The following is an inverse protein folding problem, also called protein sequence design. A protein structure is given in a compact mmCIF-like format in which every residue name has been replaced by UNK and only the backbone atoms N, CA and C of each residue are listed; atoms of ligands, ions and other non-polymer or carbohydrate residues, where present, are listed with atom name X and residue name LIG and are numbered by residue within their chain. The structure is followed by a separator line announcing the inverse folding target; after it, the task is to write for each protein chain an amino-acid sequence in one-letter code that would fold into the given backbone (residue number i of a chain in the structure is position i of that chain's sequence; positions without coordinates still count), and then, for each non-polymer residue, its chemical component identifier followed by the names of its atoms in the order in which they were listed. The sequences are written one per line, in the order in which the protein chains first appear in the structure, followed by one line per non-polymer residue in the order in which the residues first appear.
data_IF_794918259759
#
_entry.id   IF_794918259759
#
_cell.length_a   1.000
_cell.length_b   1.000
_cell.length_c   1.000
_cell.angle_alpha   90.00
_cell.angle_beta   90.00
_cell.angle_gamma   90.00
#
_symmetry.space_group_name_H-M   'P 1'
#
loop_
_entity.id
_entity.type
_entity.pdbx_description
1 polymer ?
#
# COMPACT_ATOMS: atom_id res chain seq x y z
N UNK A 1 -97.27 7.04 -2.18
CA UNK A 1 -95.66 6.37 -3.59
C UNK A 1 -95.31 7.88 -3.34
N UNK A 2 -94.35 7.72 -2.23
CA UNK A 2 -93.02 9.00 -3.02
C UNK A 2 -91.91 8.20 -1.69
N UNK A 3 -90.61 7.80 -2.28
CA UNK A 3 -89.52 7.18 -1.36
C UNK A 3 -88.85 8.40 -1.25
N UNK A 4 -88.22 8.88 0.14
CA UNK A 4 -87.09 10.06 0.32
C UNK A 4 -86.77 9.43 1.43
N UNK A 5 -85.46 8.54 1.12
CA UNK A 5 -84.89 8.14 2.15
C UNK A 5 -83.84 7.30 1.33
N UNK A 6 -82.42 8.45 0.56
CA UNK A 6 -81.59 7.97 -0.15
C UNK A 6 -80.53 8.80 -0.27
N UNK A 7 -80.53 9.92 0.55
CA UNK A 7 -79.53 11.20 -0.18
C UNK A 7 -78.47 11.39 1.06
N UNK A 8 -78.63 11.25 2.60
CA UNK A 8 -77.69 11.19 3.72
C UNK A 8 -76.27 10.73 3.53
N UNK A 9 -76.37 9.45 3.20
CA UNK A 9 -75.12 7.86 3.13
C UNK A 9 -74.08 8.25 2.00
N UNK A 10 -74.47 8.85 0.69
CA UNK A 10 -73.63 9.82 -0.38
C UNK A 10 -72.85 10.82 0.21
N UNK A 11 -73.73 11.58 0.34
CA UNK A 11 -72.98 13.04 1.45
C UNK A 11 -72.01 12.67 2.32
N UNK A 12 -72.19 11.71 3.44
CA UNK A 12 -71.39 11.50 4.54
C UNK A 12 -70.44 10.72 3.92
N UNK A 13 -70.16 9.80 2.91
CA UNK A 13 -69.32 8.56 2.51
C UNK A 13 -68.22 10.21 1.42
N UNK A 14 -68.52 11.32 0.96
CA UNK A 14 -67.90 12.17 0.30
C UNK A 14 -67.02 12.88 1.11
N UNK A 15 -68.06 13.31 2.06
CA UNK A 15 -66.92 14.27 3.72
C UNK A 15 -66.21 13.84 3.53
N UNK A 16 -66.33 12.62 4.35
CA UNK A 16 -65.10 11.52 5.05
C UNK A 16 -64.16 11.15 3.67
N UNK A 17 -64.42 10.83 2.54
CA UNK A 17 -63.14 10.41 1.54
C UNK A 17 -62.21 12.00 1.19
N UNK A 18 -62.90 12.68 1.83
CA UNK A 18 -62.68 14.57 1.50
C UNK A 18 -61.68 14.40 2.58
N UNK A 19 -62.10 14.24 4.18
CA UNK A 19 -61.04 14.61 4.79
C UNK A 19 -59.82 13.82 4.90
N UNK A 20 -60.26 12.18 4.35
CA UNK A 20 -59.11 11.31 4.60
C UNK A 20 -58.18 11.83 3.63
N UNK A 21 -58.64 12.29 2.22
CA UNK A 21 -57.73 13.13 1.49
C UNK A 21 -56.67 14.25 1.69
N UNK A 22 -57.78 15.06 2.84
CA UNK A 22 -57.05 16.18 3.22
C UNK A 22 -55.84 15.82 4.17
N UNK A 23 -56.10 14.72 5.16
CA UNK A 23 -55.07 14.40 6.15
C UNK A 23 -53.83 13.39 5.72
N UNK A 24 -54.38 12.68 4.13
CA UNK A 24 -53.16 11.99 3.29
C UNK A 24 -52.29 13.09 2.62
N UNK A 25 -53.10 14.55 2.21
CA UNK A 25 -51.81 15.71 1.61
C UNK A 25 -51.17 15.99 2.70
N UNK A 26 -51.63 16.19 3.85
CA UNK A 26 -50.90 16.80 5.25
C UNK A 26 -50.07 16.07 5.93
N UNK A 27 -49.94 14.94 5.56
CA UNK A 27 -49.20 14.07 6.33
C UNK A 27 -48.09 13.44 5.51
N UNK A 28 -47.85 13.16 4.04
CA UNK A 28 -47.53 13.06 3.35
C UNK A 28 -46.19 14.08 2.81
N UNK A 29 -46.32 15.19 2.81
CA UNK A 29 -45.11 16.19 2.97
C UNK A 29 -44.13 16.05 4.35
N UNK A 30 -45.17 15.73 5.20
CA UNK A 30 -43.87 15.97 6.56
C UNK A 30 -43.44 14.14 6.45
N UNK A 31 -43.76 13.45 5.65
CA UNK A 31 -43.07 11.89 6.46
C UNK A 31 -42.08 11.76 4.88
N UNK A 32 -42.62 13.24 3.89
CA UNK A 32 -41.16 12.94 2.89
C UNK A 32 -40.30 14.32 3.85
N UNK A 33 -40.64 14.88 4.11
CA UNK A 33 -39.40 15.66 4.90
C UNK A 33 -38.61 15.20 5.72
N UNK A 34 -39.31 14.02 7.09
CA UNK A 34 -38.71 13.66 7.69
C UNK A 34 -37.93 12.70 7.21
N UNK A 35 -38.07 11.56 6.41
CA UNK A 35 -37.47 10.90 5.40
C UNK A 35 -36.07 11.51 5.01
N UNK A 36 -36.41 12.65 4.36
CA UNK A 36 -35.31 13.77 3.67
C UNK A 36 -33.99 13.83 4.85
N UNK A 37 -35.11 14.63 6.01
CA UNK A 37 -34.39 15.13 6.87
C UNK A 37 -32.96 13.66 7.99
N UNK A 38 -33.50 12.66 7.83
CA UNK A 38 -33.66 11.26 8.70
C UNK A 38 -32.58 11.01 7.88
N UNK A 39 -32.10 11.07 6.50
CA UNK A 39 -30.91 10.99 5.63
C UNK A 39 -29.54 11.65 5.91
N UNK A 40 -30.53 13.22 5.93
CA UNK A 40 -29.24 14.03 5.64
C UNK A 40 -28.82 14.33 7.35
N UNK A 41 -29.45 13.87 8.12
CA UNK A 41 -28.72 13.97 10.16
C UNK A 41 -28.18 12.58 10.15
N UNK A 42 -28.42 11.47 9.65
CA UNK A 42 -27.24 10.62 9.84
C UNK A 42 -25.88 9.91 8.77
N UNK A 43 -25.88 10.96 7.56
CA UNK A 43 -25.09 11.29 6.84
C UNK A 43 -23.41 11.65 7.79
N UNK A 44 -23.06 10.82 8.02
CA UNK A 44 -21.63 11.54 9.34
C UNK A 44 -20.87 10.43 8.44
N UNK A 45 -19.74 11.40 7.45
CA UNK A 45 -18.55 11.41 6.84
C UNK A 45 -17.59 10.44 7.14
N UNK A 46 -17.51 10.43 8.65
CA UNK A 46 -16.38 10.13 9.62
C UNK A 46 -15.95 8.61 8.91
N UNK A 47 -16.75 7.47 8.46
CA UNK A 47 -16.30 6.65 7.68
C UNK A 47 -15.31 6.93 6.15
N UNK A 48 -15.75 7.86 5.24
CA UNK A 48 -15.40 8.05 4.64
C UNK A 48 -13.91 8.97 4.81
N UNK A 49 -13.82 9.75 5.66
CA UNK A 49 -12.57 10.68 5.92
C UNK A 49 -11.92 9.63 6.83
N UNK A 50 -11.98 8.21 7.47
CA UNK A 50 -10.87 7.18 7.74
C UNK A 50 -10.76 6.05 7.20
N UNK A 51 -11.69 6.11 6.12
CA UNK A 51 -11.01 5.37 4.66
C UNK A 51 -9.92 5.58 4.07
N UNK A 52 -10.46 7.32 3.93
CA UNK A 52 -9.56 8.08 2.90
C UNK A 52 -8.14 7.96 3.75
N UNK A 53 -7.90 8.53 4.95
CA UNK A 53 -6.99 8.51 6.03
C UNK A 53 -6.02 7.09 6.10
N UNK A 54 -6.42 5.87 6.39
CA UNK A 54 -6.36 4.77 5.65
C UNK A 54 -5.55 4.02 4.78
N UNK A 55 -6.54 4.64 3.60
CA UNK A 55 -5.67 4.42 1.94
C UNK A 55 -4.26 5.37 2.02
N UNK A 56 -4.68 6.60 2.28
CA UNK A 56 -3.54 7.35 2.24
C UNK A 56 -2.42 7.23 2.97
N UNK A 57 -2.75 6.52 4.21
CA UNK A 57 -1.66 6.12 4.83
C UNK A 57 -1.04 4.74 4.46
N UNK A 58 -1.36 3.75 3.68
CA UNK A 58 -0.86 2.43 3.51
C UNK A 58 -0.06 3.09 1.93
N UNK A 59 -0.39 4.22 1.13
CA UNK A 59 0.64 5.05 0.01
C UNK A 59 1.55 5.72 0.77
N UNK A 60 1.01 6.82 1.84
CA UNK A 60 2.71 7.01 2.15
C UNK A 60 3.42 6.19 2.68
N UNK A 61 3.46 5.28 3.32
CA UNK A 61 4.34 4.27 4.08
C UNK A 61 5.00 3.38 2.01
N UNK A 62 4.19 3.40 1.67
CA UNK A 62 4.86 2.55 0.53
C UNK A 62 5.85 3.88 -0.65
N UNK A 63 5.30 5.08 -0.66
CA UNK A 63 6.14 5.87 -1.08
C UNK A 63 7.96 6.09 0.00
N UNK A 64 7.07 5.78 1.66
CA UNK A 64 8.33 6.10 2.37
C UNK A 64 9.80 5.38 2.42
N UNK A 65 8.73 3.45 1.77
CA UNK A 65 9.64 2.48 1.81
C UNK A 65 10.62 2.85 0.55
N UNK A 66 9.84 3.47 -0.53
CA UNK A 66 10.47 3.14 -1.75
C UNK A 66 12.02 4.26 -1.32
N UNK A 67 11.61 5.89 -0.88
CA UNK A 67 12.41 7.05 -0.72
C UNK A 67 13.15 5.86 0.39
N UNK A 68 13.13 5.44 1.44
CA UNK A 68 14.08 4.59 2.45
C UNK A 68 15.32 3.83 1.92
N UNK A 69 15.00 2.80 0.75
CA UNK A 69 15.24 1.59 -0.04
C UNK A 69 16.21 2.61 -0.65
N UNK A 70 16.18 3.18 -1.74
CA UNK A 70 16.73 4.09 -2.24
C UNK A 70 17.93 5.03 -1.66
N UNK A 71 17.22 5.37 -0.41
CA UNK A 71 18.53 6.33 0.05
C UNK A 71 19.76 5.14 0.95
N UNK A 72 19.24 4.23 1.30
CA UNK A 72 19.71 2.97 2.02
C UNK A 72 20.97 2.99 0.56
N UNK A 73 20.71 2.19 -0.58
CA UNK A 73 21.35 1.95 -1.35
C UNK A 73 23.28 3.12 -1.51
N UNK A 74 22.26 4.62 -1.67
CA UNK A 74 22.98 5.83 -1.73
C UNK A 74 24.00 6.23 -0.76
N UNK A 75 23.41 5.86 0.47
CA UNK A 75 24.48 5.98 1.67
C UNK A 75 25.34 4.90 1.75
N UNK A 76 24.92 3.95 1.51
CA UNK A 76 25.93 2.57 2.04
C UNK A 76 27.26 2.37 0.51
N UNK A 77 26.98 3.09 -0.49
CA UNK A 77 28.16 3.21 -1.03
C UNK A 77 29.14 4.33 -1.01
N UNK A 78 28.69 5.46 -0.16
CA UNK A 78 29.86 6.36 0.89
C UNK A 78 30.24 5.94 2.19
N UNK A 79 29.53 5.05 2.91
CA UNK A 79 29.56 5.06 4.54
C UNK A 79 29.48 3.51 4.54
N UNK A 80 28.82 3.33 5.97
CA UNK A 80 28.53 2.09 6.60
C UNK A 80 27.14 1.51 6.52
N UNK A 81 26.58 0.31 6.87
CA UNK A 81 25.36 -0.23 6.73
C UNK A 81 24.54 0.35 8.31
N UNK A 82 25.11 1.05 9.29
CA UNK A 82 24.51 1.52 10.06
C UNK A 82 24.20 2.91 10.00
N UNK A 83 24.62 3.71 9.17
CA UNK A 83 24.73 5.02 9.03
C UNK A 83 23.76 5.31 7.84
N UNK A 84 23.73 4.10 6.59
CA UNK A 84 22.80 4.28 5.79
C UNK A 84 21.13 3.64 6.59
N UNK A 85 21.43 2.92 7.68
CA UNK A 85 20.15 2.55 8.14
C UNK A 85 19.53 3.82 8.77
N UNK A 86 20.11 4.55 9.60
CA UNK A 86 19.96 5.47 10.17
C UNK A 86 19.19 6.89 8.95
N UNK A 87 19.65 6.97 7.86
CA UNK A 87 19.34 7.86 6.94
C UNK A 87 18.33 7.58 6.11
N UNK A 88 18.16 6.22 6.07
CA UNK A 88 16.79 5.12 5.24
C UNK A 88 16.16 5.43 6.30
N UNK A 89 15.75 5.68 8.06
CA UNK A 89 14.60 5.93 8.55
C UNK A 89 14.54 7.32 8.52
N UNK A 90 15.82 8.07 8.37
CA UNK A 90 15.43 9.88 8.81
C UNK A 90 14.16 10.47 7.67
N UNK A 91 14.56 9.51 6.00
CA UNK A 91 14.02 9.86 5.05
C UNK A 91 12.73 9.48 5.08
N UNK A 92 12.40 8.13 5.22
CA UNK A 92 10.63 7.47 5.86
C UNK A 92 10.33 8.57 6.51
N UNK A 93 10.84 8.48 7.70
CA UNK A 93 9.89 9.55 8.79
C UNK A 93 9.62 10.65 8.80
N UNK A 94 10.29 11.55 7.77
CA UNK A 94 10.37 13.12 7.50
C UNK A 94 9.12 12.94 6.30
N UNK A 95 8.68 11.85 5.33
CA UNK A 95 7.68 12.38 4.41
C UNK A 95 6.40 11.49 4.99
N UNK A 96 6.55 10.88 6.19
CA UNK A 96 5.70 10.43 7.05
C UNK A 96 4.93 11.47 8.19
N UNK A 97 5.81 12.43 8.75
CA UNK A 97 5.52 13.46 9.51
C UNK A 97 5.35 14.54 8.79
N UNK A 98 5.47 14.80 7.61
CA UNK A 98 4.79 15.93 6.49
C UNK A 98 3.60 15.61 6.18
N UNK A 99 3.68 14.18 5.60
CA UNK A 99 1.54 13.56 5.45
C UNK A 99 0.94 14.30 6.81
N UNK A 100 1.48 13.71 7.69
CA UNK A 100 0.49 13.33 8.59
C UNK A 100 0.41 14.87 9.40
N UNK A 101 1.33 16.35 9.31
CA UNK A 101 0.72 17.35 8.96
C UNK A 101 0.12 18.44 8.33
N UNK A 102 0.12 17.27 6.98
CA UNK A 102 -0.77 17.80 6.12
C UNK A 102 -2.35 17.34 6.24
N UNK A 103 -2.36 16.13 6.25
CA UNK A 103 -3.92 15.75 6.81
C UNK A 103 -4.53 16.30 8.03
N UNK A 104 -3.91 15.97 9.11
CA UNK A 104 -4.92 16.88 10.12
C UNK A 104 -4.94 18.08 9.70
N UNK A 105 -4.33 18.86 9.31
CA UNK A 105 -4.43 20.41 8.80
C UNK A 105 -6.29 20.39 7.71
N UNK A 106 -5.91 19.02 6.40
CA UNK A 106 -7.17 19.41 5.82
C UNK A 106 -8.32 18.50 6.35
N UNK A 107 -8.85 18.02 7.67
CA UNK A 107 -9.46 17.78 8.19
C UNK A 107 -9.81 18.40 9.75
N UNK A 108 -9.26 19.57 10.11
CA UNK A 108 -8.96 20.14 10.72
C UNK A 108 -10.35 20.40 11.62
N UNK A 109 -11.37 20.43 10.41
CA UNK A 109 -12.89 20.90 11.28
C UNK A 109 -13.74 19.60 11.55
N UNK A 110 -12.78 18.50 11.47
CA UNK A 110 -13.41 17.58 11.90
C UNK A 110 -12.67 16.80 13.07
N UNK A 111 -11.81 17.14 13.63
CA UNK A 111 -10.95 16.91 14.89
C UNK A 111 -10.16 15.93 15.08
N UNK A 112 -9.72 15.74 13.60
CA UNK A 112 -8.77 14.79 13.49
C UNK A 112 -8.25 14.81 14.30
N UNK A 113 -7.22 13.68 14.65
CA UNK A 113 -6.02 13.72 15.50
C UNK A 113 -5.43 12.29 14.96
N UNK A 114 -4.25 12.08 14.98
CA UNK A 114 -3.08 11.41 14.50
C UNK A 114 -1.97 10.76 15.10
N UNK A 115 -2.24 9.49 15.61
CA UNK A 115 -1.01 9.21 16.44
C UNK A 115 -0.67 7.90 15.98
N UNK A 116 1.07 8.17 15.51
CA UNK A 116 1.64 7.32 15.21
C UNK A 116 2.83 6.24 16.16
N UNK A 117 2.03 4.69 16.27
CA UNK A 117 2.73 4.39 17.21
C UNK A 117 3.69 3.03 16.49
N UNK A 118 5.08 3.87 16.58
CA UNK A 118 6.09 2.72 16.29
C UNK A 118 6.68 1.46 16.90
N UNK A 119 6.27 0.44 16.08
CA UNK A 119 6.51 -0.86 15.96
C UNK A 119 7.67 -1.58 16.32
N UNK A 120 8.94 -0.81 16.88
CA UNK A 120 10.18 -1.49 16.81
C UNK A 120 10.84 -0.23 15.44
N UNK A 121 11.71 -0.79 14.85
CA UNK A 121 12.41 -0.07 13.60
C UNK A 121 11.21 0.14 12.76
N UNK A 122 11.25 1.74 11.93
CA UNK A 122 10.12 1.66 11.48
C UNK A 122 10.62 1.65 9.92
N UNK A 123 12.10 1.28 9.55
CA UNK A 123 12.05 0.47 7.89
C UNK A 123 12.64 -0.48 9.05
N UNK A 124 13.51 -2.09 8.36
CA UNK A 124 13.92 -2.65 8.41
C UNK A 124 14.65 -3.04 6.64
N UNK A 125 15.77 -2.98 6.66
CA UNK A 125 16.53 -3.06 5.11
C UNK A 125 17.64 -4.38 5.22
N UNK A 126 17.64 -5.12 5.15
CA UNK A 126 18.20 -7.05 5.08
C UNK A 126 18.37 -7.40 3.83
N UNK A 127 19.45 -6.96 3.14
CA UNK A 127 20.32 -7.05 2.27
C UNK A 127 21.27 -7.70 2.25
N UNK A 128 22.04 -8.09 0.69
CA UNK A 128 23.26 -8.64 0.72
C UNK A 128 23.07 -10.50 0.77
N UNK A 129 22.15 -10.77 1.39
CA UNK A 129 21.66 -12.10 1.60
C UNK A 129 20.92 -12.46 0.20
N UNK A 130 20.99 -13.82 0.36
CA UNK A 130 20.22 -15.00 -0.78
C UNK A 130 18.65 -14.48 -0.19
N UNK A 131 18.26 -14.14 0.42
CA UNK A 131 16.87 -13.88 0.83
C UNK A 131 16.75 -12.33 1.33
N UNK A 132 16.74 -11.36 0.62
CA UNK A 132 16.22 -9.70 0.78
C UNK A 132 15.59 -9.22 0.92
N UNK A 133 15.14 -8.44 1.61
CA UNK A 133 13.94 -7.89 1.75
C UNK A 133 14.02 -6.28 2.54
N UNK A 134 13.32 -5.13 2.04
CA UNK A 134 12.67 -4.45 2.30
C UNK A 134 11.38 -4.10 3.08
N UNK A 135 11.54 -3.28 4.11
CA UNK A 135 10.41 -3.27 5.04
C UNK A 135 10.10 -2.03 5.87
N UNK A 136 8.67 -1.43 5.51
CA UNK A 136 8.58 -0.67 6.86
C UNK A 136 6.99 -0.84 7.82
N UNK A 137 7.23 -0.70 8.82
CA UNK A 137 5.99 -0.97 9.02
C UNK A 137 5.63 0.24 10.55
N UNK A 138 4.35 0.26 10.49
CA UNK A 138 3.76 1.44 11.27
C UNK A 138 2.44 1.44 11.67
N UNK A 139 2.25 1.31 13.21
CA UNK A 139 0.87 1.28 13.30
C UNK A 139 0.13 2.97 13.39
N UNK A 140 -0.82 3.14 12.69
CA UNK A 140 -1.71 4.58 13.42
C UNK A 140 -3.26 4.59 13.76
N UNK A 141 -3.41 5.10 14.86
CA UNK A 141 -4.05 5.73 15.62
C UNK A 141 -5.18 6.87 14.97
N UNK A 142 -6.17 6.50 15.12
CA UNK A 142 -7.21 7.48 14.31
C UNK A 142 -8.07 8.43 15.64
N UNK A 143 -8.31 9.58 15.73
CA UNK A 143 -9.63 10.13 16.16
C UNK A 143 -10.39 11.11 15.90
N UNK A 144 -11.78 10.91 15.53
CA UNK A 144 -12.38 12.03 15.04
C UNK A 144 -13.59 12.75 15.77
N UNK A 145 -12.71 13.52 16.56
CA UNK A 145 -13.53 14.18 17.68
C UNK A 145 -14.94 14.49 17.63
N UNK A 146 -15.01 15.43 16.67
CA UNK A 146 -16.46 15.90 16.05
C UNK A 146 -17.43 15.14 16.27
N UNK A 147 -17.13 13.40 15.66
CA UNK A 147 -18.04 12.71 15.74
C UNK A 147 -18.19 11.77 16.89
N UNK A 148 -17.61 12.08 17.88
CA UNK A 148 -16.95 11.03 18.86
C UNK A 148 -16.35 9.90 18.74
N UNK A 149 -15.58 9.63 17.62
CA UNK A 149 -14.75 8.49 17.08
C UNK A 149 -13.50 8.43 17.75
N UNK A 150 -13.16 7.41 18.72
CA UNK A 150 -11.54 7.53 19.49
C UNK A 150 -11.12 6.25 18.82
N UNK A 151 -9.88 6.17 18.84
CA UNK A 151 -9.41 4.92 19.25
C UNK A 151 -9.47 3.62 17.79
N UNK A 152 -9.35 4.27 16.51
CA UNK A 152 -9.15 3.47 15.14
C UNK A 152 -7.99 3.56 15.30
N UNK A 153 -7.49 2.06 15.40
CA UNK A 153 -6.13 1.54 15.22
C UNK A 153 -6.22 0.85 13.62
N UNK A 154 -5.17 0.59 13.34
CA UNK A 154 -4.36 0.18 12.05
C UNK A 154 -3.21 -0.16 12.05
N UNK A 155 -2.62 -1.10 11.82
CA UNK A 155 -1.58 -1.64 11.57
C UNK A 155 -1.24 -1.85 9.85
N UNK A 156 -0.08 -1.08 9.29
CA UNK A 156 0.05 -1.53 7.99
C UNK A 156 1.79 -1.71 8.17
N UNK A 157 1.99 -2.24 7.05
CA UNK A 157 2.95 -3.04 6.67
C UNK A 157 3.07 -3.20 5.36
N UNK A 158 4.49 -2.51 4.44
CA UNK A 158 4.56 -2.72 3.36
C UNK A 158 6.55 -3.14 3.00
N UNK A 159 6.23 -4.32 2.19
CA UNK A 159 7.05 -5.19 2.55
C UNK A 159 7.60 -5.39 0.97
N UNK A 160 9.31 -5.35 0.13
CA UNK A 160 9.22 -6.05 -0.74
C UNK A 160 10.45 -7.36 -0.04
N UNK A 161 10.49 -8.44 -0.83
CA UNK A 161 11.42 -9.49 -0.57
C UNK A 161 11.63 -10.46 -1.60
N UNK A 162 12.85 -10.33 -1.80
CA UNK A 162 13.25 -11.22 -2.96
C UNK A 162 14.38 -12.44 -1.98
N UNK A 163 13.81 -13.99 -2.60
CA UNK A 163 14.56 -14.90 -2.53
C UNK A 163 15.13 -15.49 -3.66
N UNK A 164 16.79 -15.28 -3.47
CA UNK A 164 17.32 -16.33 -4.71
C UNK A 164 17.42 -17.75 -4.40
N UNK A 165 17.12 -18.30 -5.54
CA UNK A 165 17.58 -20.09 -5.08
C UNK A 165 18.68 -20.82 -5.95
N UNK A 166 19.50 -20.64 -4.68
CA UNK A 166 21.17 -21.08 -4.69
C UNK A 166 21.23 -22.48 -5.45
N UNK A 167 20.39 -23.27 -5.58
CA UNK A 167 20.17 -24.97 -5.74
C UNK A 167 20.01 -24.64 -7.43
N UNK A 168 19.60 -24.04 -8.19
CA UNK A 168 19.14 -23.09 -9.52
C UNK A 168 20.32 -22.74 -10.42
N UNK A 169 21.27 -21.86 -9.58
CA UNK A 169 22.08 -21.66 -10.79
C UNK A 169 23.12 -22.36 -11.25
N UNK A 170 22.96 -21.82 -12.80
CA UNK A 170 23.92 -22.62 -13.81
C UNK A 170 25.05 -21.65 -14.31
N UNK A 171 25.60 -22.13 -14.58
CA UNK A 171 27.09 -21.23 -15.32
C UNK A 171 27.22 -21.91 -16.59
N UNK A 172 26.92 -21.64 -17.26
CA UNK A 172 27.62 -21.63 -19.13
C UNK A 172 28.20 -21.20 -19.85
N UNK A 173 28.89 -20.95 -20.40
CA UNK A 173 29.74 -19.97 -21.57
C UNK A 173 29.98 -19.15 -21.24
N UNK A 174 29.86 -18.26 -19.73
CA UNK A 174 30.15 -17.04 -19.28
C UNK A 174 28.65 -16.46 -19.06
N UNK A 175 27.84 -17.08 -18.94
CA UNK A 175 26.40 -17.15 -18.78
C UNK A 175 25.65 -17.84 -17.74
N UNK A 176 24.99 -16.89 -16.92
CA UNK A 176 24.83 -17.31 -15.58
C UNK A 176 23.06 -17.46 -15.77
N UNK A 177 22.72 -18.72 -15.45
CA UNK A 177 21.01 -18.67 -15.25
C UNK A 177 20.47 -18.97 -13.86
N UNK A 178 19.79 -18.68 -13.45
CA UNK A 178 19.05 -18.65 -11.90
C UNK A 178 17.62 -18.19 -11.70
N UNK A 179 16.88 -18.91 -10.88
CA UNK A 179 15.54 -18.64 -9.91
C UNK A 179 15.57 -17.83 -9.34
N UNK A 180 14.46 -16.95 -8.95
CA UNK A 180 14.04 -15.90 -7.83
C UNK A 180 12.78 -16.22 -7.68
N UNK A 181 12.32 -15.60 -6.49
CA UNK A 181 11.05 -15.62 -6.02
C UNK A 181 11.19 -14.25 -5.87
N UNK A 182 10.22 -13.15 -6.03
CA UNK A 182 9.79 -12.05 -5.54
C UNK A 182 8.40 -11.75 -5.17
N UNK A 183 8.13 -11.67 -4.04
CA UNK A 183 7.19 -11.22 -2.58
C UNK A 183 7.03 -9.98 -2.25
N UNK A 184 5.95 -9.63 -2.35
CA UNK A 184 5.24 -8.08 -1.10
C UNK A 184 4.64 -9.18 0.19
N UNK A 185 3.49 -7.99 0.90
CA UNK A 185 3.01 -7.79 1.74
C UNK A 185 2.38 -9.54 1.69
N UNK A 186 2.19 -10.44 2.77
CA UNK A 186 1.67 -11.14 2.95
C UNK A 186 2.33 -12.73 2.10
N UNK A 187 3.08 -12.49 1.65
CA UNK A 187 4.20 -13.50 0.53
C UNK A 187 3.40 -13.29 -0.82
N UNK A 188 2.34 -12.45 -1.11
CA UNK A 188 1.95 -12.09 -2.32
C UNK A 188 2.95 -12.01 -3.58
N UNK A 189 2.30 -12.30 -4.53
CA UNK A 189 3.73 -12.38 -5.59
C UNK A 189 3.76 -11.58 -6.47
N UNK A 190 5.07 -10.94 -6.71
CA UNK A 190 4.94 -9.98 -7.43
C UNK A 190 4.96 -10.31 -9.06
N UNK A 191 4.60 -9.81 -10.23
CA UNK A 191 4.01 -10.03 -11.27
C UNK A 191 4.71 -8.93 -12.37
N UNK A 192 5.15 -8.21 -11.82
CA UNK A 192 5.12 -6.86 -12.50
C UNK A 192 6.74 -6.88 -12.88
N UNK A 193 7.51 -7.37 -12.73
CA UNK A 193 9.07 -7.26 -13.02
C UNK A 193 8.90 -7.15 -14.72
N UNK A 194 10.05 -6.68 -14.77
CA UNK A 194 10.72 -6.49 -16.15
C UNK A 194 12.06 -6.89 -16.34
N UNK A 195 12.84 -6.82 -17.41
CA UNK A 195 14.40 -6.54 -17.36
C UNK A 195 14.81 -5.03 -16.80
N UNK A 196 13.95 -4.23 -17.33
CA UNK A 196 14.13 -2.62 -16.48
C UNK A 196 13.77 -2.90 -14.98
N UNK A 197 13.40 -3.75 -14.26
CA UNK A 197 13.41 -3.90 -13.01
C UNK A 197 14.69 -4.26 -12.40
N UNK A 198 15.51 -4.70 -13.31
CA UNK A 198 16.71 -5.51 -12.70
C UNK A 198 18.01 -4.80 -13.17
N UNK A 199 19.32 -4.78 -12.45
CA UNK A 199 20.28 -4.72 -12.60
C UNK A 199 21.37 -5.19 -12.55
N UNK A 200 22.35 -6.07 -13.02
CA UNK A 200 22.63 -7.30 -12.49
C UNK A 200 24.43 -6.51 -12.37
N UNK A 201 25.10 -6.46 -11.23
CA UNK A 201 26.78 -6.42 -11.24
C UNK A 201 27.95 -7.87 -11.07
N UNK A 202 28.66 -7.87 -11.47
CA UNK A 202 29.39 -8.98 -11.61
C UNK A 202 30.83 -8.67 -10.77
N UNK A 203 31.30 -9.56 -9.85
CA UNK A 203 32.52 -9.07 -9.30
C UNK A 203 33.74 -9.64 -9.99
N UNK A 204 34.90 -8.89 -10.47
CA UNK A 204 35.54 -9.03 -11.65
C UNK A 204 37.04 -9.31 -11.00
N UNK A 205 38.39 -10.48 -11.33
CA UNK A 205 39.35 -10.24 -10.46
C UNK A 205 40.20 -9.04 -10.31
N UNK A 206 40.00 -7.93 -11.16
CA UNK A 206 40.57 -6.69 -10.59
C UNK A 206 39.64 -6.13 -9.37
N UNK A 207 38.86 -6.85 -8.90
CA UNK A 207 38.46 -6.25 -7.77
C UNK A 207 37.24 -5.42 -7.89
N UNK A 208 36.84 -5.03 -9.09
CA UNK A 208 35.69 -4.20 -9.50
C UNK A 208 34.44 -4.96 -9.45
N UNK A 209 33.41 -4.14 -9.30
CA UNK A 209 32.07 -4.36 -9.77
C UNK A 209 31.69 -3.87 -11.14
N UNK A 210 31.44 -4.64 -11.92
CA UNK A 210 31.02 -4.45 -13.30
C UNK A 210 29.49 -5.06 -13.78
N UNK A 211 29.28 -3.96 -14.95
CA UNK A 211 27.50 -4.58 -15.21
C UNK A 211 27.79 -5.59 -15.95
N UNK A 212 26.53 -6.70 -15.55
CA UNK A 212 26.44 -7.70 -16.52
C UNK A 212 25.54 -7.27 -17.39
N UNK A 213 25.41 -8.22 -18.85
CA UNK A 213 24.65 -7.89 -19.74
C UNK A 213 23.17 -8.88 -19.40
N UNK A 214 22.10 -8.53 -19.11
CA UNK A 214 20.70 -9.76 -19.01
C UNK A 214 20.36 -9.88 -19.91
N UNK A 215 20.15 -10.85 -20.35
CA UNK A 215 20.04 -11.92 -22.08
C UNK A 215 18.18 -11.87 -22.03
N UNK A 216 17.56 -12.55 -21.15
CA UNK A 216 16.46 -12.29 -20.61
C UNK A 216 15.82 -12.71 -18.97
N UNK A 217 14.54 -12.57 -19.42
CA UNK A 217 13.67 -12.49 -17.50
C UNK A 217 12.55 -13.61 -18.26
N UNK A 218 12.19 -14.40 -17.46
CA UNK A 218 11.10 -15.24 -17.69
C UNK A 218 9.97 -15.44 -16.46
N UNK A 219 9.13 -15.18 -16.62
CA UNK A 219 8.06 -15.44 -15.38
C UNK A 219 7.12 -16.69 -15.42
N UNK A 220 7.54 -17.61 -14.06
CA UNK A 220 6.68 -18.90 -13.98
C UNK A 220 5.74 -18.88 -13.68
N UNK A 221 5.45 -17.93 -12.88
CA UNK A 221 3.94 -17.84 -11.90
C UNK A 221 4.21 -17.74 -10.54
N UNK A 222 3.41 -17.57 -9.24
CA UNK A 222 3.37 -17.44 -8.22
C UNK A 222 4.85 -16.58 -8.20
N UNK A 223 5.23 -15.67 -8.22
CA UNK A 223 6.59 -14.72 -7.99
C UNK A 223 7.72 -15.53 -8.34
N UNK A 224 7.83 -16.29 -9.13
CA UNK A 224 9.09 -16.98 -9.15
C UNK A 224 9.22 -16.21 -11.00
N UNK A 225 10.70 -16.00 -10.82
CA UNK A 225 11.16 -15.88 -12.24
C UNK A 225 12.99 -16.18 -12.64
N UNK A 226 12.77 -16.73 -13.36
CA UNK A 226 14.06 -16.84 -14.25
C UNK A 226 15.09 -15.87 -15.06
N UNK A 227 16.10 -15.94 -14.35
CA UNK A 227 16.98 -14.95 -15.17
C UNK A 227 18.31 -15.23 -15.70
N UNK A 228 18.68 -14.62 -16.91
CA UNK A 228 19.96 -15.18 -17.43
C UNK A 228 20.43 -14.06 -17.91
N UNK A 229 21.99 -14.27 -17.98
CA UNK A 229 22.60 -12.98 -17.57
C UNK A 229 24.29 -13.03 -18.09
N UNK A 230 25.02 -12.57 -18.94
CA UNK A 230 26.27 -12.33 -19.27
C UNK A 230 27.27 -12.10 -18.42
N UNK A 231 28.61 -12.85 -18.00
CA UNK A 231 29.62 -11.96 -17.50
C UNK A 231 30.49 -11.99 -18.18
N UNK A 232 32.20 -11.05 -17.88
CA UNK A 232 33.30 -10.89 -18.35
C UNK A 232 34.01 -12.47 -18.21
N UNK A 233 35.03 -12.61 -18.94
CA UNK A 233 35.91 -13.70 -18.47
C UNK A 233 36.54 -13.60 -17.10
N UNK A 234 36.74 -12.48 -16.80
CA UNK A 234 37.20 -11.62 -15.36
C UNK A 234 36.39 -12.06 -14.28
N UNK A 235 35.48 -12.94 -14.12
CA UNK A 235 34.08 -12.62 -13.00
C UNK A 235 34.88 -13.73 -12.34
N UNK A 236 34.35 -13.16 -10.94
CA UNK A 236 35.48 -14.00 -9.89
C UNK A 236 34.11 -14.75 -8.68
N UNK A 237 33.21 -15.10 -9.21
CA UNK A 237 32.57 -15.90 -8.56
C UNK A 237 31.21 -15.49 -7.80
N UNK A 238 31.28 -13.84 -8.12
CA UNK A 238 30.72 -13.31 -7.34
C UNK A 238 29.28 -12.18 -7.70
N UNK A 239 27.93 -12.13 -7.50
CA UNK A 239 27.66 -11.29 -8.21
C UNK A 239 26.35 -10.44 -6.82
N UNK A 240 25.68 -9.33 -7.59
CA UNK A 240 24.69 -8.56 -7.05
C UNK A 240 23.62 -8.53 -7.63
N UNK A 241 22.34 -8.99 -7.49
CA UNK A 241 21.45 -8.36 -8.39
C UNK A 241 20.60 -6.91 -7.65
N UNK A 242 20.14 -6.49 -8.24
CA UNK A 242 19.87 -4.98 -7.51
C UNK A 242 18.32 -4.89 -8.28
N UNK A 243 17.09 -5.22 -7.82
CA UNK A 243 15.75 -5.40 -7.73
C UNK A 243 14.61 -4.19 -7.59
N UNK A 244 14.11 -3.72 -8.75
CA UNK A 244 13.24 -2.86 -8.86
C UNK A 244 11.77 -2.90 -8.59
N UNK A 245 10.57 -2.91 -7.90
CA UNK A 245 9.62 -3.36 -8.26
C UNK A 245 8.90 -2.22 -8.53
N UNK A 246 7.86 -2.30 -9.22
CA UNK A 246 6.61 -1.33 -9.61
C UNK A 246 6.07 -0.09 -8.64
N UNK A 247 6.06 -0.30 -7.31
CA UNK A 247 6.15 0.58 -6.19
C UNK A 247 7.74 1.12 -5.90
N UNK A 248 8.56 1.09 -6.71
CA UNK A 248 10.30 1.58 -6.78
C UNK A 248 10.73 1.34 -5.53
N UNK A 249 10.02 0.11 -4.69
CA UNK A 249 11.07 -0.25 -3.08
C UNK A 249 12.35 -1.32 -4.23
N UNK A 250 13.62 -0.89 -3.21
CA UNK A 250 14.81 -1.78 -3.76
C UNK A 250 14.84 -2.82 -2.67
N UNK A 251 15.35 -3.95 -3.41
CA UNK A 251 15.70 -4.88 -2.89
C UNK A 251 17.40 -5.49 -3.32
N UNK A 252 18.39 -5.53 -3.08
CA UNK A 252 19.40 -6.26 -3.12
C UNK A 252 20.28 -7.25 -2.52
N UNK A 253 20.38 -8.71 -3.65
CA UNK A 253 20.71 -9.60 -2.98
C UNK A 253 21.91 -9.66 -3.47
N UNK A 254 23.16 -10.29 -2.83
CA UNK A 254 24.85 -10.95 -3.14
C UNK A 254 24.76 -12.53 -3.36
N UNK A 255 24.94 -12.76 -4.39
CA UNK A 255 25.40 -14.73 -4.84
C UNK A 255 26.78 -14.62 -4.60
N UNK A 256 27.24 -15.65 -4.08
CA UNK A 256 28.88 -16.05 -4.41
C UNK A 256 28.13 -17.57 -4.38
N UNK A 257 29.08 -17.59 -6.15
CA UNK A 257 28.95 -19.05 -7.12
C UNK A 257 29.75 -20.00 -6.16
N UNK A 258 29.52 -20.77 -5.53
CA UNK A 258 30.95 -22.31 -5.70
C UNK A 258 31.66 -22.33 -6.87
N UNK A 259 32.94 -22.51 -7.13
CA UNK A 259 33.79 -22.98 -7.99
C UNK A 259 34.29 -24.04 -7.62
#
# INVERSE_FOLDING_TARGET
MRATGKKSRGQFIIITAFFIAIIMLSILPRVYFLGLQYRYIQYEPFKEIADNVNSDFERVLERSLSIASLKYNETFHETNATYADLMARSAAHDLISKWVSTVVKAYAGHGLQIELISYGNLTNIEWFELTANSTIKEKIRLNLTSYGLYGCERLVSVEFRVAVDESSITILDSTITLNFTATKENREPVTTLTESSLRILYFANDSTWKEANITSLSYYGLGVYEVSFSVGDDYDGKFRMYIIDDRKIMVINEVITST
#
